data_IF_000174943701
#
_entry.id   IF_000174943701
#
_cell.length_a   1.000
_cell.length_b   1.000
_cell.length_c   1.000
_cell.angle_alpha   90.00
_cell.angle_beta   90.00
_cell.angle_gamma   90.00
#
_symmetry.space_group_name_H-M   'P 1'
#
loop_
_entity.id
_entity.type
_entity.pdbx_description
1 polymer ?
#
# COMPACT_ATOMS: atom_id res chain seq x y z
N UNK A 1 41.41 10.89 -10.52
CA UNK A 1 40.01 11.39 -10.60
C UNK A 1 38.30 10.46 -10.70
N UNK A 2 38.43 9.74 -10.06
CA UNK A 2 37.18 8.01 -9.70
C UNK A 2 36.09 8.73 -10.16
N UNK A 3 35.35 8.98 -11.36
CA UNK A 3 33.92 9.07 -11.96
C UNK A 3 33.11 8.19 -10.88
N UNK A 4 32.45 8.86 -9.99
CA UNK A 4 31.50 8.21 -9.36
C UNK A 4 30.15 8.20 -10.70
N UNK A 5 30.10 7.23 -10.85
CA UNK A 5 29.31 6.93 -11.93
C UNK A 5 27.74 6.54 -10.49
N UNK A 6 27.07 7.80 -9.84
CA UNK A 6 25.87 7.08 -9.08
C UNK A 6 24.98 6.79 -10.06
N UNK A 7 25.07 4.87 -9.91
CA UNK A 7 23.50 4.10 -10.27
C UNK A 7 22.40 5.38 -9.63
N UNK A 8 22.06 6.35 -9.87
CA UNK A 8 20.70 6.44 -9.78
C UNK A 8 20.00 5.37 -9.93
N UNK A 9 19.60 4.44 -9.11
CA UNK A 9 18.68 3.46 -8.96
C UNK A 9 17.32 4.03 -9.17
N UNK A 10 16.61 3.48 -10.40
CA UNK A 10 15.16 3.79 -11.11
C UNK A 10 14.30 4.09 -9.45
N UNK A 11 13.81 5.34 -9.29
CA UNK A 11 12.72 5.68 -8.29
C UNK A 11 11.62 5.46 -8.89
N UNK A 12 10.43 5.06 -8.18
CA UNK A 12 9.09 4.87 -8.58
C UNK A 12 8.83 5.80 -7.78
N UNK A 13 7.48 7.16 -7.96
CA UNK A 13 7.47 8.09 -7.18
C UNK A 13 5.97 7.10 -6.71
N UNK A 14 5.81 7.86 -5.64
CA UNK A 14 4.77 7.87 -4.57
C UNK A 14 4.16 8.74 -3.84
N UNK A 15 3.37 9.67 -4.63
CA UNK A 15 2.93 11.42 -4.26
C UNK A 15 4.81 11.73 -3.32
N UNK A 16 4.40 12.50 -2.62
CA UNK A 16 6.35 13.19 -2.56
C UNK A 16 7.22 12.12 -2.21
N UNK A 17 7.50 10.59 -1.92
CA UNK A 17 8.05 9.96 -1.90
C UNK A 17 8.90 9.23 -3.10
N UNK A 18 9.63 8.99 -2.90
CA UNK A 18 10.22 8.26 -4.09
C UNK A 18 10.64 6.90 -3.59
N UNK A 19 10.47 6.06 -4.14
CA UNK A 19 10.57 4.42 -3.63
C UNK A 19 11.29 3.79 -4.44
N UNK A 20 12.22 2.64 -4.41
CA UNK A 20 12.61 1.69 -4.75
C UNK A 20 11.77 0.52 -5.65
N UNK A 21 12.35 0.02 -6.85
CA UNK A 21 11.29 -1.25 -7.08
C UNK A 21 10.86 -2.53 -6.20
N UNK A 22 11.70 -2.34 -5.16
CA UNK A 22 11.76 -3.23 -4.38
C UNK A 22 10.82 -2.83 -3.27
N UNK A 23 11.05 -1.90 -3.20
CA UNK A 23 10.20 -1.05 -1.82
C UNK A 23 8.43 -1.52 -2.73
N UNK A 24 8.35 -0.80 -4.22
CA UNK A 24 7.23 -1.15 -4.64
C UNK A 24 6.45 -2.74 -4.57
N UNK A 25 7.54 -3.41 -5.19
CA UNK A 25 7.25 -5.37 -4.93
C UNK A 25 7.15 -5.55 -3.09
N UNK A 26 7.71 -5.39 -2.49
CA UNK A 26 7.05 -5.45 -1.15
C UNK A 26 5.59 -5.12 -0.77
N UNK A 27 5.33 -3.87 -1.40
CA UNK A 27 3.75 -3.20 -1.07
C UNK A 27 3.27 -4.17 -1.46
N UNK A 28 2.94 -4.15 -2.42
CA UNK A 28 2.24 -4.86 -3.16
C UNK A 28 2.08 -6.58 -2.89
N UNK A 29 3.34 -7.16 -2.97
CA UNK A 29 3.26 -8.66 -2.61
C UNK A 29 2.90 -8.47 -0.90
N UNK A 30 2.61 -7.58 0.05
CA UNK A 30 2.04 -7.77 1.49
C UNK A 30 0.05 -6.95 1.04
N UNK A 31 -0.31 -6.32 -0.20
CA UNK A 31 -1.34 -6.09 -0.65
C UNK A 31 -2.37 -6.85 -0.89
N UNK A 32 -1.68 -7.89 -1.92
CA UNK A 32 -2.18 -9.25 -2.68
C UNK A 32 -1.58 -10.54 -2.26
N UNK A 33 -0.60 -10.41 -1.75
CA UNK A 33 -0.19 -12.08 -1.60
C UNK A 33 1.01 -12.15 -2.96
N UNK A 34 0.97 -11.35 -3.96
CA UNK A 34 1.77 -11.64 -4.88
C UNK A 34 1.31 -11.37 -6.58
N UNK A 35 1.55 -11.27 -7.23
CA UNK A 35 1.06 -11.08 -9.15
C UNK A 35 0.63 -12.89 -8.80
N UNK A 36 0.71 -13.93 -8.69
CA UNK A 36 0.20 -15.22 -9.18
C UNK A 36 -1.12 -15.47 -7.89
N UNK A 37 -0.64 -14.97 -6.97
CA UNK A 37 -1.71 -15.23 -6.13
C UNK A 37 -3.09 -14.11 -6.44
N UNK A 38 -3.26 -12.74 -7.00
CA UNK A 38 -3.68 -12.06 -7.52
C UNK A 38 -4.64 -12.75 -8.78
N UNK A 39 -4.09 -12.94 -9.47
CA UNK A 39 -4.15 -13.94 -11.31
C UNK A 39 -5.12 -15.02 -10.50
N UNK A 40 -5.21 -15.65 -9.46
CA UNK A 40 -5.75 -16.98 -8.97
C UNK A 40 -6.65 -16.44 -8.61
N UNK A 41 -7.03 -15.36 -7.39
CA UNK A 41 -8.17 -15.73 -6.37
C UNK A 41 -8.72 -13.97 -6.50
N UNK A 42 -7.89 -13.12 -6.96
CA UNK A 42 -8.11 -11.77 -7.01
C UNK A 42 -8.86 -10.95 -7.79
N UNK A 43 -8.51 -11.20 -9.22
CA UNK A 43 -8.95 -10.58 -10.67
C UNK A 43 -10.24 -10.11 -10.83
N UNK A 44 -11.34 -10.75 -10.04
CA UNK A 44 -12.66 -10.17 -9.59
C UNK A 44 -12.99 -9.48 -8.34
N UNK A 45 -13.70 -8.66 -8.76
CA UNK A 45 -14.68 -7.82 -7.78
C UNK A 45 -14.94 -8.63 -6.40
N UNK A 46 -14.90 -7.87 -5.14
CA UNK A 46 -15.45 -8.68 -4.05
C UNK A 46 -16.01 -7.70 -3.47
N UNK A 47 -16.41 -8.30 -1.81
CA UNK A 47 -17.16 -7.18 -1.13
C UNK A 47 -16.37 -8.25 0.26
N UNK A 48 -15.54 -7.61 0.84
CA UNK A 48 -14.88 -8.07 1.78
C UNK A 48 -15.38 -7.89 3.34
N UNK A 49 -16.56 -7.64 3.24
CA UNK A 49 -17.05 -7.35 4.36
C UNK A 49 -17.55 -5.87 5.25
N UNK A 50 -18.13 -5.43 6.57
CA UNK A 50 -17.85 -4.58 7.19
C UNK A 50 -18.90 -3.53 6.79
N UNK A 51 -18.28 -2.21 6.42
CA UNK A 51 -18.59 -0.87 6.02
C UNK A 51 -18.20 -0.95 4.45
N UNK A 52 -17.45 -1.68 4.10
CA UNK A 52 -16.67 -1.78 2.36
C UNK A 52 -18.27 -1.78 1.52
N UNK A 53 -17.38 -1.38 0.24
CA UNK A 53 -18.38 -1.03 -0.90
C UNK A 53 -18.21 -2.58 -1.92
N UNK A 54 -18.03 -2.64 -2.90
CA UNK A 54 -17.69 -3.40 -3.88
C UNK A 54 -15.92 -2.83 -3.94
N UNK A 55 -14.94 -4.20 -3.84
CA UNK A 55 -13.82 -3.89 -3.96
C UNK A 55 -13.01 -4.66 -4.88
N UNK A 56 -12.01 -4.04 -5.82
CA UNK A 56 -11.63 -4.88 -7.36
C UNK A 56 -10.08 -4.10 -7.19
N UNK A 57 -9.61 -4.51 -7.90
CA UNK A 57 -7.63 -4.60 -7.76
C UNK A 57 -6.98 -4.68 -6.89
N UNK A 58 -6.41 -3.89 -6.42
CA UNK A 58 -5.01 -3.61 -5.49
C UNK A 58 -5.88 -3.13 -3.82
N UNK A 59 -7.02 -3.23 -3.66
CA UNK A 59 -7.65 -2.80 -2.57
C UNK A 59 -8.69 -1.67 -2.76
N UNK A 60 -9.07 -1.41 -4.40
CA UNK A 60 -9.61 0.05 -4.71
C UNK A 60 -10.95 -0.16 -4.52
N UNK A 61 -12.25 0.08 -2.97
CA UNK A 61 -13.52 0.49 -2.49
C UNK A 61 -13.97 0.96 -3.63
N UNK A 62 -14.71 0.92 -4.59
CA UNK A 62 -15.58 1.01 -5.34
C UNK A 62 -17.30 1.95 -4.41
N UNK A 63 -17.18 1.82 -3.41
CA UNK A 63 -18.43 2.33 -2.75
C UNK A 63 -18.04 3.70 -2.15
N UNK A 64 -16.47 4.20 -1.73
CA UNK A 64 -16.22 5.19 -1.39
C UNK A 64 -15.69 6.38 -2.13
N UNK A 65 -15.96 5.61 -3.63
CA UNK A 65 -15.36 6.46 -5.03
C UNK A 65 -16.86 7.24 -5.29
N UNK A 66 -16.49 8.01 -6.53
CA UNK A 66 -17.45 8.95 -7.04
C UNK A 66 -17.80 7.84 -8.64
N UNK A 67 -18.96 7.67 -8.83
CA UNK A 67 -19.01 7.60 -10.64
C UNK A 67 -18.08 7.77 -11.56
N UNK A 68 -17.99 8.96 -11.34
CA UNK A 68 -16.66 9.66 -12.31
C UNK A 68 -15.37 9.40 -11.80
N UNK A 69 -15.04 9.55 -10.97
CA UNK A 69 -13.80 8.89 -10.11
C UNK A 69 -13.57 6.96 -10.84
N UNK A 70 -14.34 6.59 -10.46
CA UNK A 70 -14.42 5.02 -10.68
C UNK A 70 -13.96 4.87 -12.61
N UNK A 71 -15.00 5.61 -13.26
CA UNK A 71 -14.72 6.06 -14.60
C UNK A 71 -13.55 6.13 -15.10
N UNK A 72 -12.73 6.98 -14.27
CA UNK A 72 -11.63 7.38 -15.04
C UNK A 72 -10.18 6.86 -14.61
N UNK A 73 -10.52 6.47 -13.16
CA UNK A 73 -9.26 5.65 -12.76
C UNK A 73 -9.58 4.12 -13.49
N UNK A 74 -10.56 3.40 -14.14
CA UNK A 74 -10.51 2.22 -14.65
C UNK A 74 -10.62 2.20 -16.18
N UNK A 75 -10.04 3.47 -16.52
CA UNK A 75 -9.63 3.40 -18.45
C UNK A 75 -9.39 1.92 -18.90
N UNK A 76 -8.46 1.48 -18.04
CA UNK A 76 -7.94 0.32 -18.96
C UNK A 76 -9.01 -0.54 -19.16
N UNK A 77 -9.99 -0.35 -18.43
CA UNK A 77 -11.00 -1.74 -18.69
C UNK A 77 -12.12 -1.56 -19.89
N UNK A 78 -12.41 -2.49 -20.38
CA UNK A 78 -13.57 -2.51 -21.39
C UNK A 78 -14.90 -1.73 -20.93
N UNK A 79 -15.42 -0.68 -21.67
CA UNK A 79 -16.19 0.21 -21.57
C UNK A 79 -17.53 -0.41 -20.89
N UNK A 80 -17.67 -1.32 -21.25
CA UNK A 80 -19.09 -2.04 -20.16
C UNK A 80 -18.73 -2.75 -19.05
N UNK A 81 -17.37 -3.01 -18.71
CA UNK A 81 -16.79 -3.87 -17.37
C UNK A 81 -16.67 -2.00 -16.67
N UNK A 82 -15.99 -1.16 -17.17
CA UNK A 82 -16.12 0.68 -16.40
C UNK A 82 -17.31 0.72 -16.07
N UNK A 83 -17.86 0.91 -16.90
CA UNK A 83 -19.65 1.49 -16.35
C UNK A 83 -20.35 0.48 -15.64
N UNK A 84 -20.09 -0.68 -15.57
CA UNK A 84 -21.31 -1.79 -14.05
C UNK A 84 -19.77 -1.74 -12.75
N UNK A 85 -18.96 -1.19 -13.54
CA UNK A 85 -17.98 -0.91 -11.94
C UNK A 85 -18.78 0.11 -11.22
N UNK A 86 -19.10 1.15 -11.95
CA UNK A 86 -18.89 2.80 -11.85
C UNK A 86 -21.05 2.84 -10.98
N UNK A 87 -21.37 1.67 -11.46
CA UNK A 87 -23.22 1.30 -11.04
C UNK A 87 -23.06 1.33 -9.31
N UNK A 88 -21.84 0.58 -8.89
CA UNK A 88 -21.49 0.28 -7.50
C UNK A 88 -21.36 1.67 -6.90
N UNK A 89 -20.60 2.62 -7.39
CA UNK A 89 -20.37 3.70 -6.61
C UNK A 89 -21.60 4.19 -5.44
N UNK A 90 -21.08 4.56 -4.74
CA UNK A 90 -21.45 5.20 -3.48
C UNK A 90 -22.56 3.89 -2.64
N UNK A 91 -22.17 2.50 -3.18
CA UNK A 91 -22.85 1.23 -2.38
C UNK A 91 -22.03 0.76 -1.56
N UNK A 92 -22.42 0.92 0.30
CA UNK A 92 -21.44 0.21 1.11
C UNK A 92 -22.13 -0.41 1.95
N UNK A 93 -20.91 -1.75 3.01
CA UNK A 93 -21.78 -1.89 3.39
C UNK A 93 -22.49 -3.30 3.12
N UNK A 94 -23.73 -4.11 3.58
CA UNK A 94 -23.94 -5.35 3.36
C UNK A 94 -24.64 -5.00 2.02
N UNK A 95 -25.59 -3.72 1.41
CA UNK A 95 -25.41 -3.92 0.17
C UNK A 95 -25.16 -4.02 -1.11
N UNK A 96 -23.06 -3.83 -0.76
CA UNK A 96 -22.33 -3.90 -1.66
C UNK A 96 -22.32 -5.68 -1.78
N UNK A 97 -22.77 -6.28 -0.63
CA UNK A 97 -22.51 -8.23 -1.41
C UNK A 97 -23.34 -8.45 -2.39
N UNK A 98 -24.61 -8.14 -2.65
CA UNK A 98 -25.22 -8.68 -3.92
C UNK A 98 -24.69 -7.83 -4.92
N UNK A 99 -24.24 -6.98 -4.69
CA UNK A 99 -23.71 -5.80 -5.92
C UNK A 99 -22.33 -6.86 -6.55
N UNK A 100 -21.27 -6.74 -5.72
CA UNK A 100 -20.27 -7.49 -6.01
C UNK A 100 -20.15 -8.91 -6.48
N UNK A 101 -21.21 -10.03 -6.22
CA UNK A 101 -21.32 -11.24 -6.73
C UNK A 101 -22.17 -10.91 -8.43
N UNK A 102 -22.94 -9.68 -8.51
CA UNK A 102 -23.47 -9.64 -9.73
C UNK A 102 -22.33 -8.96 -10.63
N UNK A 103 -21.31 -8.28 -10.24
CA UNK A 103 -20.11 -7.72 -10.89
C UNK A 103 -18.97 -9.18 -11.24
N UNK A 104 -18.80 -10.30 -10.45
CA UNK A 104 -18.40 -11.35 -10.64
C UNK A 104 -17.33 -11.92 -11.89
N UNK A 105 -18.27 -11.47 -13.60
CA UNK A 105 -18.08 -11.53 -14.81
C UNK A 105 -16.74 -10.69 -15.01
N UNK A 106 -16.68 -9.53 -14.35
CA UNK A 106 -15.29 -8.47 -14.77
C UNK A 106 -14.35 -9.12 -13.98
N UNK A 107 -13.44 -9.24 -15.34
CA UNK A 107 -12.00 -9.70 -14.51
C UNK A 107 -11.00 -8.23 -14.77
N UNK A 108 -10.27 -8.07 -13.40
CA UNK A 108 -9.30 -6.81 -13.67
C UNK A 108 -8.03 -7.53 -13.85
N UNK A 109 -7.24 -7.06 -14.55
CA UNK A 109 -6.02 -7.80 -15.18
C UNK A 109 -5.10 -7.52 -14.35
N UNK A 110 -4.06 -8.13 -13.77
CA UNK A 110 -2.85 -7.50 -12.72
C UNK A 110 -2.56 -6.11 -13.34
N UNK A 111 -1.97 -6.21 -14.61
CA UNK A 111 -1.55 -4.47 -15.29
C UNK A 111 -2.07 -3.45 -15.11
N UNK A 112 -3.79 -3.60 -14.72
CA UNK A 112 -4.54 -2.25 -14.72
C UNK A 112 -4.67 -2.20 -13.37
N UNK A 113 -4.54 -3.47 -12.52
CA UNK A 113 -4.75 -2.65 -11.01
C UNK A 113 -3.77 -2.67 -10.76
N UNK A 114 -2.49 -2.80 -10.94
CA UNK A 114 -0.81 -2.52 -10.22
C UNK A 114 -0.71 -1.03 -11.16
N UNK A 115 -1.13 -0.95 -12.19
CA UNK A 115 -0.82 0.53 -12.82
C UNK A 115 -2.22 1.48 -11.74
N UNK A 116 -3.22 1.34 -11.68
CA UNK A 116 -3.91 1.85 -10.48
C UNK A 116 -3.51 2.22 -9.02
N UNK A 117 -2.94 1.29 -8.88
CA UNK A 117 -2.51 1.12 -7.46
C UNK A 117 -1.18 2.08 -7.24
N UNK A 118 -0.44 1.98 -8.18
CA UNK A 118 0.60 2.97 -8.55
C UNK A 118 0.49 4.85 -8.52
N UNK A 119 -0.60 4.84 -9.83
CA UNK A 119 -1.03 5.92 -9.95
C UNK A 119 -1.88 6.59 -8.95
N UNK A 120 -2.36 6.04 -8.43
CA UNK A 120 -3.56 6.95 -7.12
C UNK A 120 -3.60 6.21 -5.90
N UNK A 121 -3.47 5.27 -5.85
CA UNK A 121 -3.43 4.91 -4.43
C UNK A 121 -2.00 5.11 -3.53
N UNK A 122 -1.01 4.70 -3.74
CA UNK A 122 0.34 4.99 -3.39
C UNK A 122 0.71 6.57 -3.11
N UNK A 123 0.50 7.31 -4.34
CA UNK A 123 0.52 8.50 -3.58
C UNK A 123 -0.44 9.35 -2.96
N UNK A 124 -1.43 8.87 -2.68
CA UNK A 124 -2.54 9.07 -1.36
C UNK A 124 -1.53 8.87 0.24
N UNK A 125 -1.33 7.52 0.10
CA UNK A 125 -0.28 6.97 1.48
C UNK A 125 1.12 7.97 1.14
N UNK A 126 1.47 7.76 0.02
CA UNK A 126 2.47 8.51 0.09
C UNK A 126 2.71 9.99 0.86
N UNK A 127 1.62 10.87 0.62
CA UNK A 127 1.67 11.70 0.95
C UNK A 127 0.83 11.63 2.64
N UNK A 128 0.22 10.66 2.96
CA UNK A 128 0.19 10.55 4.55
C UNK A 128 1.62 9.54 5.50
N UNK A 129 2.20 9.43 4.64
CA UNK A 129 3.50 8.59 5.04
C UNK A 129 4.48 9.99 5.58
N UNK A 130 4.85 10.96 4.58
CA UNK A 130 5.33 11.92 4.55
C UNK A 130 5.23 13.05 5.84
N UNK A 131 4.06 13.07 6.03
CA UNK A 131 3.15 13.57 6.91
C UNK A 131 3.44 12.98 8.26
N UNK A 132 3.19 11.99 8.42
CA UNK A 132 3.69 11.16 9.48
C UNK A 132 5.22 11.15 10.08
N UNK A 133 5.90 11.29 8.64
CA UNK A 133 7.30 10.96 9.10
C UNK A 133 8.38 12.63 8.56
N UNK A 134 8.48 13.78 9.26
CA UNK A 134 8.84 14.63 8.67
C UNK A 134 10.58 14.36 8.60
N UNK A 135 10.90 14.55 7.38
CA UNK A 135 12.36 14.30 6.91
C UNK A 135 12.52 12.94 5.66
N UNK A 136 11.18 12.26 6.00
CA UNK A 136 11.58 11.04 5.29
C UNK A 136 11.65 10.65 3.89
N UNK A 137 11.17 12.52 2.95
CA UNK A 137 11.56 12.23 1.50
C UNK A 137 12.79 12.60 1.24
N UNK A 138 14.04 12.77 2.03
CA UNK A 138 15.71 13.11 2.09
C UNK A 138 16.25 11.60 2.09
N UNK A 139 15.44 11.15 2.71
CA UNK A 139 16.15 9.15 2.75
C UNK A 139 16.09 8.08 1.92
N UNK A 140 16.59 7.17 1.89
CA UNK A 140 17.08 6.35 0.81
C UNK A 140 15.43 6.01 0.50
N UNK A 141 15.29 5.47 -0.81
CA UNK A 141 14.27 4.57 -1.31
C UNK A 141 13.72 3.72 -0.62
N UNK A 142 14.39 2.72 -0.54
CA UNK A 142 14.08 1.77 0.94
C UNK A 142 13.36 2.19 2.19
N UNK A 143 14.19 3.29 2.83
CA UNK A 143 13.28 3.76 3.83
C UNK A 143 12.22 4.53 3.41
N UNK A 144 12.00 5.13 2.51
CA UNK A 144 10.72 5.60 2.62
C UNK A 144 10.06 4.70 2.19
N UNK A 145 9.91 3.33 1.11
CA UNK A 145 9.09 2.85 1.11
C UNK A 145 8.75 1.65 1.96
N UNK A 146 9.57 1.48 2.91
CA UNK A 146 9.45 0.32 4.01
C UNK A 146 8.55 1.51 4.85
N UNK A 147 8.51 2.51 4.95
CA UNK A 147 7.70 3.94 5.86
C UNK A 147 6.44 3.88 5.36
N UNK A 148 6.02 3.43 3.97
CA UNK A 148 5.02 3.55 2.99
C UNK A 148 4.02 2.35 3.42
N UNK A 149 4.73 1.22 3.28
CA UNK A 149 4.61 0.03 3.84
C UNK A 149 3.52 -0.51 5.17
N UNK A 150 4.57 0.50 6.06
CA UNK A 150 4.18 0.25 7.72
C UNK A 150 2.46 1.46 7.81
N UNK A 151 2.37 2.49 6.72
CA UNK A 151 1.06 3.75 7.05
C UNK A 151 0.36 2.54 5.65
N UNK A 152 0.52 1.83 4.91
CA UNK A 152 -0.55 1.12 4.38
C UNK A 152 -0.94 -0.05 5.39
N UNK A 153 -0.18 -0.80 5.93
CA UNK A 153 -0.72 -1.38 7.14
C UNK A 153 -1.37 -1.34 8.46
N UNK A 154 -0.98 0.20 8.70
CA UNK A 154 -1.61 0.69 10.01
C UNK A 154 -2.05 1.95 10.32
N UNK A 155 -2.26 2.89 9.35
CA UNK A 155 -2.43 3.91 8.72
C UNK A 155 -1.18 4.85 9.28
N UNK A 156 -1.32 6.43 9.24
CA UNK A 156 -0.23 7.33 9.86
C UNK A 156 -0.76 8.16 11.05
N UNK A 157 -2.05 7.30 12.02
CA UNK A 157 -1.99 7.60 13.54
C UNK A 157 -0.68 7.60 14.54
N UNK A 158 -0.32 8.10 15.64
CA UNK A 158 0.51 8.20 16.38
C UNK A 158 0.15 8.37 17.33
N UNK A 159 -1.45 8.25 17.86
CA UNK A 159 -2.33 8.05 19.11
C UNK A 159 -2.31 6.70 19.55
N UNK A 160 -2.23 6.85 20.89
CA UNK A 160 -2.24 4.94 21.87
C UNK A 160 -0.97 4.42 21.90
N UNK A 161 -1.50 3.42 23.03
CA UNK A 161 0.12 2.71 23.36
C UNK A 161 0.24 1.60 22.09
N UNK A 162 -0.37 1.35 21.27
CA UNK A 162 -0.57 0.36 20.17
C UNK A 162 0.62 1.26 18.93
N UNK A 163 1.45 2.60 19.36
CA UNK A 163 1.71 3.05 18.27
C UNK A 163 3.39 4.01 18.77
N UNK A 164 3.46 3.54 19.56
CA UNK A 164 5.26 3.77 20.20
C UNK A 164 6.00 3.89 19.39
N UNK A 165 6.48 2.37 18.97
CA UNK A 165 7.67 2.42 17.93
C UNK A 165 7.15 3.50 16.47
N UNK A 166 5.97 4.07 16.25
CA UNK A 166 5.92 4.88 14.93
C UNK A 166 6.71 5.94 15.62
N UNK A 167 5.99 6.44 16.75
CA UNK A 167 6.10 7.86 16.98
C UNK A 167 8.42 7.69 17.13
N UNK A 168 8.34 6.44 17.97
CA UNK A 168 9.93 6.40 17.88
C UNK A 168 10.90 6.17 16.56
N UNK A 169 9.56 5.62 15.24
CA UNK A 169 10.60 5.92 14.22
C UNK A 169 10.72 7.22 13.52
N UNK A 170 9.17 7.94 13.80
CA UNK A 170 9.67 9.64 13.36
C UNK A 170 10.72 10.60 13.84
N UNK A 171 10.77 10.04 15.12
CA UNK A 171 12.42 10.77 16.07
C UNK A 171 13.25 10.65 15.60
N UNK A 172 13.43 9.25 14.98
CA UNK A 172 14.65 9.13 14.29
C UNK A 172 14.80 9.30 13.19
N UNK A 173 13.72 9.51 12.09
CA UNK A 173 14.11 10.02 10.60
C UNK A 173 13.46 11.51 10.85
N UNK A 174 13.67 12.31 11.99
CA UNK A 174 13.41 13.27 11.82
C UNK A 174 15.38 14.20 12.62
N UNK A 175 15.73 13.16 13.39
CA UNK A 175 17.31 12.99 13.62
C UNK A 175 18.12 12.28 12.57
N UNK A 176 17.71 11.95 11.20
CA UNK A 176 18.82 11.54 10.34
C UNK A 176 19.02 10.04 10.69
N UNK A 177 18.32 9.63 12.45
CA UNK A 177 19.02 8.37 12.36
C UNK A 177 18.60 7.12 12.14
N UNK A 178 18.67 7.09 10.67
CA UNK A 178 18.43 5.66 10.12
C UNK A 178 18.43 4.38 10.58
N UNK A 179 19.88 4.16 10.92
CA UNK A 179 20.47 3.03 11.32
C UNK A 179 19.74 2.13 12.24
N UNK A 180 18.72 3.06 13.53
CA UNK A 180 18.11 2.27 14.37
C UNK A 180 16.45 1.90 14.30
N UNK A 181 15.28 2.72 12.80
CA UNK A 181 14.70 2.44 12.48
C UNK A 181 14.12 0.79 12.54
N UNK A 182 15.24 -0.16 11.60
CA UNK A 182 15.27 -1.75 11.74
C UNK A 182 14.45 -1.78 12.75
N UNK A 183 15.51 -2.12 14.06
CA UNK A 183 15.61 -2.53 15.38
C UNK A 183 14.02 -1.91 15.72
N UNK A 184 13.07 -0.66 15.60
CA UNK A 184 11.70 -0.47 16.23
C UNK A 184 10.98 -0.98 15.08
N UNK A 185 10.64 -1.13 13.97
CA UNK A 185 9.79 -2.33 13.09
C UNK A 185 10.11 -3.08 13.56
N UNK A 186 10.77 -3.88 13.78
CA UNK A 186 11.03 -5.44 14.73
C UNK A 186 10.31 -5.63 16.13
N UNK A 187 10.53 -4.43 17.01
CA UNK A 187 10.13 -3.87 18.02
C UNK A 187 8.39 -4.65 18.15
N UNK A 188 7.78 -3.55 17.10
CA UNK A 188 6.62 -3.68 16.41
C UNK A 188 5.80 -4.99 16.62
N UNK A 189 6.69 -6.10 16.41
CA UNK A 189 5.88 -7.27 16.73
C UNK A 189 5.45 -7.77 17.63
N UNK A 190 6.11 -7.39 18.88
CA UNK A 190 5.33 -7.43 19.97
C UNK A 190 3.98 -7.03 19.77
N UNK A 191 2.76 -7.09 18.87
CA UNK A 191 1.77 -6.21 18.89
C UNK A 191 0.64 -7.35 18.18
N UNK A 192 1.49 -8.61 17.49
CA UNK A 192 0.77 -9.58 16.93
C UNK A 192 1.63 -10.73 17.07
N UNK A 193 2.39 -10.90 17.93
CA UNK A 193 3.06 -12.39 18.57
C UNK A 193 2.36 -12.38 19.29
N UNK A 194 2.02 -13.89 18.92
CA UNK A 194 1.10 -14.80 19.88
C UNK A 194 -0.35 -15.09 19.38
N UNK A 195 -0.65 -14.16 18.17
CA UNK A 195 -2.01 -13.72 17.99
C UNK A 195 -2.27 -14.51 16.57
N UNK A 196 -1.68 -15.58 16.12
CA UNK A 196 -1.98 -15.82 14.99
C UNK A 196 -1.69 -15.44 13.88
N UNK A 197 -1.12 -13.93 13.80
CA UNK A 197 -0.97 -13.12 12.70
C UNK A 197 0.61 -13.54 12.11
N UNK A 198 0.54 -14.58 11.77
CA UNK A 198 2.20 -14.49 10.95
C UNK A 198 2.80 -13.42 10.05
N UNK A 199 1.82 -13.16 8.89
CA UNK A 199 1.78 -12.43 8.16
C UNK A 199 2.10 -11.26 8.24
N UNK A 200 1.79 -10.68 9.88
CA UNK A 200 2.08 -9.31 10.07
C UNK A 200 3.84 -9.25 10.71
N UNK A 201 3.90 -10.07 11.52
CA UNK A 201 5.33 -10.53 11.66
C UNK A 201 6.44 -10.75 10.39
N UNK A 202 6.16 -11.31 9.57
CA UNK A 202 6.80 -11.37 8.58
C UNK A 202 6.72 -10.17 7.61
N UNK A 203 5.64 -9.15 7.37
CA UNK A 203 5.91 -7.94 7.32
C UNK A 203 6.81 -7.22 7.44
N UNK A 204 6.13 -7.06 9.44
CA UNK A 204 7.65 -6.24 9.76
C UNK A 204 9.56 -6.47 9.31
N UNK A 205 9.56 -7.85 8.95
CA UNK A 205 10.94 -7.82 9.47
C UNK A 205 11.39 -7.98 7.55
N UNK A 206 10.64 -7.93 6.98
CA UNK A 206 10.96 -7.89 5.50
C UNK A 206 11.49 -5.98 5.26
N UNK A 207 10.40 -5.40 5.94
CA UNK A 207 10.55 -4.03 6.13
C UNK A 207 12.15 -3.18 6.79
N UNK A 208 12.04 -4.10 7.66
CA UNK A 208 13.60 -3.57 8.78
C UNK A 208 14.77 -4.20 7.58
N UNK A 209 14.56 -5.38 6.69
CA UNK A 209 15.64 -5.84 5.97
C UNK A 209 15.85 -4.92 4.81
N UNK A 210 14.79 -4.39 4.29
CA UNK A 210 14.74 -3.38 2.99
C UNK A 210 15.42 -2.44 3.81
N UNK A 211 15.10 -1.99 4.69
CA UNK A 211 15.81 -0.41 5.18
C UNK A 211 17.64 -1.08 5.44
N UNK A 212 17.65 -2.08 6.00
CA UNK A 212 19.13 -2.57 6.56
C UNK A 212 19.71 -2.71 4.65
N UNK A 213 19.27 -2.50 3.90
CA UNK A 213 19.85 -3.09 2.62
C UNK A 213 20.08 -1.53 2.63
N UNK A 214 20.02 -0.29 3.01
CA UNK A 214 20.41 0.85 2.20
C UNK A 214 21.32 1.72 3.77
N UNK A 215 21.90 0.45 4.88
CA UNK A 215 22.90 1.63 5.66
C UNK A 215 23.98 0.98 4.61
#
# INVERSE_FOLDING_TARGET
MKLILTFLAATIPAGPLSISPESKALVVDFETGGKSYYDARLQRPTWPGGASGVTVGIGYDIGYNSRAAVLSDWKALPEGSRNALASAAGIKGAAAKPRAAALKWIIVPWSAAESLFITNTMPRFGTMTASAFPGVTSSHPHVQGSLLSIVFNRGASMSGPSRTEMRTIRDHVSASRIRFIPGEIRSMKRLWQNKGLPGLIRRREAEALLIEKSL
#
